data_IF_605997645234
#
_entry.id   IF_605997645234
#
_cell.length_a   1.000
_cell.length_b   1.000
_cell.length_c   1.000
_cell.angle_alpha   90.00
_cell.angle_beta   90.00
_cell.angle_gamma   90.00
#
_symmetry.space_group_name_H-M   'P 1'
#
loop_
_entity.id
_entity.type
_entity.pdbx_description
1 polymer ?
#
# COMPACT_ATOMS: atom_id res chain seq x y z
N UNK A 1 2.92 15.81 25.08
CA UNK A 1 3.21 14.55 24.95
C UNK A 1 4.29 13.85 23.96
N UNK A 2 4.97 14.27 22.97
CA UNK A 2 5.76 14.40 21.96
C UNK A 2 6.18 12.54 22.24
N UNK A 3 5.37 11.79 21.34
CA UNK A 3 5.21 10.73 21.05
C UNK A 3 6.25 10.68 19.72
N UNK A 4 7.51 10.12 20.51
CA UNK A 4 8.31 9.82 19.14
C UNK A 4 7.93 8.78 17.97
N UNK A 5 7.01 9.62 16.68
CA UNK A 5 6.88 8.64 16.07
C UNK A 5 7.25 7.63 15.43
N UNK A 6 8.78 7.80 16.02
CA UNK A 6 9.78 6.61 15.07
C UNK A 6 9.72 5.29 16.45
N UNK A 7 9.09 5.35 17.90
CA UNK A 7 9.11 4.60 18.51
C UNK A 7 7.56 3.71 18.38
N UNK A 8 6.69 4.76 18.16
CA UNK A 8 5.08 3.89 17.67
C UNK A 8 5.28 3.11 16.08
N UNK A 9 6.14 3.71 15.38
CA UNK A 9 6.01 3.15 13.90
C UNK A 9 6.69 1.52 14.41
N UNK A 10 8.34 1.45 15.29
CA UNK A 10 8.86 0.29 15.57
C UNK A 10 7.73 -0.23 16.33
N UNK A 11 7.11 0.02 16.92
CA UNK A 11 5.92 -1.24 17.81
C UNK A 11 5.18 -1.95 16.93
N UNK A 12 4.48 -0.82 16.05
CA UNK A 12 3.46 -1.30 14.67
C UNK A 12 4.29 -2.20 14.13
N UNK A 13 5.00 -2.20 13.42
CA UNK A 13 6.05 -2.85 12.45
C UNK A 13 6.20 -4.03 13.11
N UNK A 14 6.94 -4.51 14.58
CA UNK A 14 7.27 -5.62 15.74
C UNK A 14 5.55 -6.11 15.56
N UNK A 15 4.60 -5.32 15.71
CA UNK A 15 3.47 -6.47 16.20
C UNK A 15 2.79 -7.12 14.89
N UNK A 16 2.80 -6.31 13.71
CA UNK A 16 2.57 -7.27 12.59
C UNK A 16 3.42 -7.94 11.98
N UNK A 17 4.87 -7.80 12.39
CA UNK A 17 5.82 -8.72 12.05
C UNK A 17 4.91 -10.20 12.87
N UNK A 18 4.92 -9.86 13.77
CA UNK A 18 4.71 -11.52 15.03
C UNK A 18 3.11 -11.81 14.63
N UNK A 19 2.23 -10.87 14.08
CA UNK A 19 0.72 -11.12 13.71
C UNK A 19 0.96 -12.18 12.09
N UNK A 20 1.54 -11.55 11.11
CA UNK A 20 2.07 -11.98 10.44
C UNK A 20 2.47 -13.79 10.17
N UNK A 21 3.57 -13.80 11.44
CA UNK A 21 4.32 -15.20 11.84
C UNK A 21 3.20 -16.31 11.99
N UNK A 22 2.16 -15.76 12.78
CA UNK A 22 1.26 -16.64 13.36
C UNK A 22 0.66 -17.23 12.71
N UNK A 23 0.06 -18.51 12.57
CA UNK A 23 -0.49 -19.48 11.43
C UNK A 23 -2.05 -18.90 11.62
N UNK A 24 -2.54 -18.52 12.34
CA UNK A 24 -3.94 -17.98 12.17
C UNK A 24 -3.96 -16.69 11.62
N UNK A 25 -4.97 -16.88 10.28
CA UNK A 25 -5.21 -15.84 9.26
C UNK A 25 -6.06 -14.83 9.61
N UNK A 26 -6.89 -15.09 11.20
CA UNK A 26 -7.66 -14.28 11.57
C UNK A 26 -6.82 -13.30 12.63
N UNK A 27 -5.92 -13.50 13.37
CA UNK A 27 -4.81 -12.52 13.85
C UNK A 27 -4.34 -11.95 13.00
N UNK A 28 -4.16 -12.25 11.93
CA UNK A 28 -3.13 -11.73 10.95
C UNK A 28 -4.04 -10.56 10.24
N UNK A 29 -5.06 -11.21 9.97
CA UNK A 29 -6.50 -10.23 9.18
C UNK A 29 -6.58 -8.90 10.02
N UNK A 30 -6.94 -9.48 11.87
CA UNK A 30 -6.63 -8.12 12.69
C UNK A 30 -5.68 -7.32 12.69
N UNK A 31 -4.73 -7.81 12.85
CA UNK A 31 -3.43 -7.05 12.87
C UNK A 31 -2.80 -6.05 11.66
N UNK A 32 -3.44 -6.70 10.52
CA UNK A 32 -2.96 -5.82 8.63
C UNK A 32 -4.21 -4.94 9.02
N UNK A 33 -5.52 -4.81 9.46
CA UNK A 33 -6.62 -3.87 9.71
C UNK A 33 -6.04 -2.66 10.90
N UNK A 34 -5.84 -3.06 11.86
CA UNK A 34 -5.21 -2.28 12.71
C UNK A 34 -3.62 -1.41 12.93
N UNK A 35 -3.13 -2.00 12.02
CA UNK A 35 -2.06 -1.43 11.32
C UNK A 35 -2.58 -0.59 10.28
N UNK A 36 -3.05 -0.58 8.97
CA UNK A 36 -4.75 0.32 8.38
C UNK A 36 -4.40 1.32 9.24
N UNK A 37 -5.13 1.44 10.40
CA UNK A 37 -5.73 2.55 10.95
C UNK A 37 -4.21 3.32 11.45
N UNK A 38 -3.62 2.80 12.10
CA UNK A 38 -2.21 3.89 12.61
C UNK A 38 -1.62 4.13 11.72
N UNK A 39 -1.34 3.72 10.07
CA UNK A 39 -0.93 4.32 9.41
C UNK A 39 -1.71 5.55 8.49
N UNK A 40 -3.33 5.44 9.07
CA UNK A 40 -4.43 6.37 8.66
C UNK A 40 -3.59 7.70 9.73
N UNK A 41 -3.68 7.27 10.93
CA UNK A 41 -3.80 8.44 12.27
C UNK A 41 -1.69 8.95 11.71
N UNK A 42 -0.76 8.36 11.26
CA UNK A 42 0.14 9.04 11.06
C UNK A 42 0.11 10.04 9.95
N UNK A 43 -1.19 9.66 9.10
CA UNK A 43 -0.88 10.21 7.58
C UNK A 43 -1.61 11.88 7.80
N UNK A 44 -2.38 12.21 8.84
CA UNK A 44 -2.91 13.06 10.08
C UNK A 44 -1.45 14.14 10.18
N UNK A 45 -0.66 13.16 11.07
CA UNK A 45 0.45 14.22 11.27
C UNK A 45 1.50 15.01 10.82
N UNK A 46 1.70 16.06 10.53
CA UNK A 46 2.51 16.49 10.31
C UNK A 46 4.25 16.26 10.22
N UNK A 47 4.81 16.38 9.50
CA UNK A 47 6.73 16.22 9.24
C UNK A 47 7.17 17.07 10.43
N UNK A 48 7.91 16.29 10.97
CA UNK A 48 8.60 16.98 12.09
C UNK A 48 9.79 17.71 11.68
N UNK A 49 9.87 18.62 12.35
CA UNK A 49 10.83 19.44 11.72
C UNK A 49 12.63 19.21 12.00
N UNK A 50 13.59 19.18 11.56
CA UNK A 50 14.83 18.97 11.17
C UNK A 50 15.12 19.30 12.87
N UNK A 51 14.94 20.49 13.21
CA UNK A 51 15.18 20.90 14.61
C UNK A 51 14.91 19.79 15.71
N UNK A 52 13.64 19.17 15.10
CA UNK A 52 12.68 18.65 16.48
C UNK A 52 13.55 17.22 16.45
N UNK A 53 14.40 16.61 15.52
CA UNK A 53 15.19 15.38 15.70
C UNK A 53 16.07 15.55 16.10
N UNK A 54 16.93 16.65 15.94
CA UNK A 54 18.14 17.23 16.61
C UNK A 54 18.31 17.36 17.96
N UNK A 55 17.02 18.08 18.50
CA UNK A 55 17.01 18.34 19.92
C UNK A 55 16.57 17.00 20.92
N UNK A 56 16.20 15.63 20.19
CA UNK A 56 15.94 14.87 20.84
C UNK A 56 16.93 13.41 20.40
N UNK A 57 18.07 14.05 19.40
CA UNK A 57 19.03 13.11 19.66
C UNK A 57 18.86 11.79 18.41
N UNK A 58 17.53 12.07 17.68
CA UNK A 58 16.63 11.05 16.51
C UNK A 58 17.54 10.77 15.85
N UNK A 59 17.43 9.88 14.72
CA UNK A 59 17.80 9.16 14.16
C UNK A 59 17.22 9.95 12.48
N UNK A 60 17.50 10.57 12.00
CA UNK A 60 16.87 11.45 10.71
C UNK A 60 15.88 10.56 9.76
N UNK A 61 14.56 10.18 9.97
CA UNK A 61 13.89 9.84 8.71
C UNK A 61 13.99 8.52 9.13
N UNK A 62 13.94 7.99 10.50
CA UNK A 62 13.57 6.74 11.03
C UNK A 62 12.49 5.99 10.67
N UNK A 63 11.83 7.07 11.29
CA UNK A 63 10.00 6.73 10.65
C UNK A 63 9.92 6.54 9.65
N UNK A 64 10.21 6.94 8.54
CA UNK A 64 10.15 6.61 7.38
C UNK A 64 10.79 5.14 6.79
N UNK A 65 12.11 4.51 7.42
CA UNK A 65 12.44 3.38 7.34
C UNK A 65 11.47 2.66 8.15
N UNK A 66 10.80 2.30 9.04
CA UNK A 66 9.36 1.90 9.56
C UNK A 66 8.07 1.94 8.85
N UNK A 67 7.54 2.72 8.18
CA UNK A 67 7.18 3.14 6.61
C UNK A 67 7.03 2.10 6.13
N UNK A 68 8.29 2.38 5.38
CA UNK A 68 8.62 1.20 4.35
C UNK A 68 8.74 0.00 4.51
N UNK A 69 9.52 -0.41 5.47
CA UNK A 69 8.93 -1.52 6.00
C UNK A 69 7.76 -2.59 6.72
N UNK A 70 6.70 -1.57 7.20
CA UNK A 70 5.65 -1.94 6.86
C UNK A 70 4.82 -1.96 6.14
N UNK A 71 4.70 -1.09 4.77
CA UNK A 71 4.40 -1.19 3.65
C UNK A 71 5.19 -2.99 2.82
N UNK A 72 6.16 -3.08 2.81
CA UNK A 72 7.01 -4.32 2.64
C UNK A 72 6.72 -5.62 3.09
N UNK A 73 6.53 -5.09 4.39
CA UNK A 73 5.52 -6.81 5.44
C UNK A 73 3.85 -6.84 4.59
N UNK A 74 3.35 -5.69 4.37
CA UNK A 74 1.89 -5.35 3.59
C UNK A 74 1.99 -6.21 2.64
N UNK A 75 3.13 -6.01 1.83
CA UNK A 75 2.94 -6.59 0.34
C UNK A 75 3.32 -8.10 0.26
N UNK A 76 4.21 -8.60 2.01
CA UNK A 76 4.49 -9.81 1.83
C UNK A 76 3.74 -10.59 1.95
N UNK A 77 2.67 -9.75 3.26
CA UNK A 77 1.70 -10.82 3.47
C UNK A 77 0.55 -10.88 2.36
N UNK A 78 0.52 -9.72 1.17
CA UNK A 78 -0.25 -10.03 -0.22
C UNK A 78 0.12 -11.57 -0.97
N UNK A 79 1.02 -11.48 -0.68
CA UNK A 79 2.50 -12.36 -1.71
C UNK A 79 2.21 -13.76 -1.60
N UNK A 80 2.16 -14.04 0.45
CA UNK A 80 2.20 -15.21 0.57
C UNK A 80 0.80 -15.61 1.12
N UNK A 81 0.10 -14.95 1.79
CA UNK A 81 -1.13 -14.87 2.65
C UNK A 81 -2.17 -15.71 1.89
N UNK A 82 -3.28 -16.40 2.29
CA UNK A 82 -4.25 -16.62 2.04
C UNK A 82 -5.45 -15.52 1.28
N UNK A 83 -6.76 -15.83 0.87
CA UNK A 83 -7.10 -14.81 0.03
C UNK A 83 -7.98 -13.91 0.88
N UNK A 84 -8.31 -14.26 2.29
CA UNK A 84 -8.81 -13.18 3.44
C UNK A 84 -7.37 -11.96 3.91
N UNK A 85 -6.22 -12.67 3.86
CA UNK A 85 -4.96 -11.89 4.33
C UNK A 85 -5.10 -10.44 3.16
N UNK A 86 -4.95 -11.29 1.66
CA UNK A 86 -4.77 -10.78 0.47
C UNK A 86 -5.73 -9.27 0.30
N UNK A 87 -7.18 -9.75 0.68
CA UNK A 87 -7.88 -8.84 0.75
C UNK A 87 -7.98 -7.47 2.19
N UNK A 88 -7.79 -7.73 3.05
CA UNK A 88 -7.59 -6.75 4.35
C UNK A 88 -6.56 -6.09 3.63
N UNK A 89 -5.37 -6.72 2.93
CA UNK A 89 -4.24 -6.02 2.72
C UNK A 89 -4.87 -4.53 1.54
N UNK A 90 -5.50 -5.54 0.93
CA UNK A 90 -6.30 -4.49 -0.28
C UNK A 90 -7.14 -3.27 0.17
N UNK A 91 -8.02 -4.06 1.47
CA UNK A 91 -8.67 -2.69 1.83
C UNK A 91 -7.74 -1.38 2.94
N UNK A 92 -6.81 -1.93 3.40
CA UNK A 92 -5.76 -0.86 3.68
C UNK A 92 -5.02 0.07 2.73
N UNK A 93 -4.63 -0.50 2.40
CA UNK A 93 -4.03 0.42 0.40
C UNK A 93 -4.92 1.05 -0.16
N UNK A 94 -6.27 0.80 -0.19
CA UNK A 94 -7.49 1.20 -0.77
C UNK A 94 -8.15 2.71 0.20
N UNK A 95 -7.99 2.07 1.70
CA UNK A 95 -8.31 3.40 2.69
C UNK A 95 -7.17 4.72 2.62
N UNK A 96 -6.24 4.63 2.43
CA UNK A 96 -5.21 5.41 2.82
C UNK A 96 -5.59 5.54 1.27
N UNK A 97 -5.60 5.28 -0.13
CA UNK A 97 -5.56 5.98 -1.24
C UNK A 97 -7.14 6.60 -1.24
N UNK A 98 -8.14 6.37 -0.81
CA UNK A 98 -9.10 7.60 -0.38
C UNK A 98 -8.81 8.66 0.43
N UNK A 99 -7.91 8.42 1.29
CA UNK A 99 -7.67 9.62 2.44
C UNK A 99 -7.05 10.57 1.28
N UNK A 100 -6.24 10.08 0.42
CA UNK A 100 -5.18 11.23 -0.34
C UNK A 100 -6.06 12.07 -1.17
N UNK A 101 -7.25 11.35 -2.05
CA UNK A 101 -8.27 11.72 -2.97
C UNK A 101 -9.33 13.52 -2.31
N UNK A 102 -9.31 13.26 -0.83
CA UNK A 102 -9.52 13.92 -0.19
C UNK A 102 -8.48 15.52 0.53
N UNK A 103 -7.39 15.34 0.23
CA UNK A 103 -6.57 16.19 0.05
C UNK A 103 -6.68 16.98 -1.27
N UNK A 104 -6.60 18.57 -0.82
CA UNK A 104 -5.59 19.22 -2.46
C UNK A 104 -4.44 18.81 -2.96
N UNK A 105 -4.63 18.94 -4.32
CA UNK A 105 -3.48 18.58 -5.01
C UNK A 105 -1.89 19.36 -4.48
N UNK A 106 -2.42 20.54 -3.68
CA UNK A 106 -1.05 21.12 -3.12
C UNK A 106 -0.27 20.03 -1.56
N UNK A 107 -1.03 19.46 -1.16
CA UNK A 107 -0.59 18.56 -0.57
C UNK A 107 -0.80 17.35 -0.09
N UNK A 108 -0.01 17.13 -1.76
CA UNK A 108 -0.29 15.89 -2.38
C UNK A 108 1.13 15.76 -1.87
N UNK A 109 2.20 16.26 -1.44
CA UNK A 109 3.77 16.16 -0.76
C UNK A 109 3.91 15.41 0.19
N UNK A 110 2.95 15.29 0.83
CA UNK A 110 2.60 14.90 2.47
C UNK A 110 2.13 13.16 2.06
N UNK A 111 1.74 12.57 1.22
CA UNK A 111 1.45 11.38 0.95
C UNK A 111 1.84 10.57 1.13
N UNK A 112 1.57 9.58 1.83
CA UNK A 112 2.34 8.25 2.32
C UNK A 112 2.72 7.48 1.11
N UNK A 113 2.02 7.07 0.11
CA UNK A 113 2.38 6.55 -1.05
C UNK A 113 3.22 7.15 -1.95
N UNK A 114 3.42 8.39 -1.74
CA UNK A 114 3.95 9.16 -2.54
C UNK A 114 5.94 8.62 -2.81
N UNK A 115 6.01 8.50 -4.00
CA UNK A 115 7.35 7.71 -4.35
C UNK A 115 8.50 8.64 -3.31
N UNK A 116 8.67 10.14 -3.01
CA UNK A 116 9.90 10.60 -2.53
C UNK A 116 9.79 9.83 -0.48
N UNK A 117 8.75 9.24 -0.25
CA UNK A 117 8.46 8.64 0.99
C UNK A 117 8.47 7.09 0.77
N UNK A 118 9.02 6.66 -0.07
CA UNK A 118 8.83 5.14 -0.13
C UNK A 118 9.85 4.72 -0.94
N UNK A 119 11.12 4.64 -0.22
CA UNK A 119 12.55 3.60 -0.76
C UNK A 119 12.61 2.83 -1.66
N UNK A 120 11.36 1.78 -1.44
CA UNK A 120 11.57 0.39 -2.13
C UNK A 120 10.33 0.14 -2.80
N UNK A 121 9.99 1.49 -3.58
CA UNK A 121 9.06 1.07 -4.44
C UNK A 121 8.72 0.03 -5.56
N UNK A 122 10.12 0.02 -6.45
CA UNK A 122 9.92 -0.96 -7.59
C UNK A 122 9.62 -2.77 -6.64
N UNK A 123 10.76 -3.01 -5.70
CA UNK A 123 10.24 -4.04 -4.95
C UNK A 123 9.21 -4.37 -4.87
N UNK A 124 8.67 -3.32 -4.33
CA UNK A 124 7.19 -3.96 -4.11
C UNK A 124 5.83 -4.40 -5.16
N UNK A 125 6.27 -3.05 -6.50
CA UNK A 125 5.71 -3.60 -7.46
C UNK A 125 6.17 -4.89 -8.21
N UNK A 126 7.21 -5.06 -8.11
CA UNK A 126 8.01 -6.66 -8.20
C UNK A 126 7.45 -7.76 -7.81
N UNK A 127 6.99 -7.79 -6.51
CA UNK A 127 6.25 -8.53 -5.60
C UNK A 127 4.91 -8.36 -5.95
N UNK A 128 3.95 -7.31 -6.15
CA UNK A 128 3.07 -7.37 -6.97
C UNK A 128 2.54 -8.13 -8.04
N UNK A 129 3.64 -8.08 -9.11
CA UNK A 129 3.05 -8.40 -10.10
C UNK A 129 3.54 -10.53 -10.10
N UNK A 130 4.98 -10.55 -9.76
CA UNK A 130 4.45 -11.94 -9.21
C UNK A 130 3.57 -12.51 -8.79
N UNK A 131 2.66 -12.15 -8.32
CA UNK A 131 1.41 -12.29 -7.62
C UNK A 131 0.46 -12.33 -9.15
N UNK A 132 0.27 -11.21 -9.20
CA UNK A 132 -0.65 -11.42 -10.89
C UNK A 132 -0.22 -12.17 -12.08
N UNK A 133 1.16 -12.51 -11.98
CA UNK A 133 1.35 -13.32 -13.28
C UNK A 133 1.08 -14.49 -13.11
N UNK A 134 1.04 -15.45 -11.58
CA UNK A 134 0.73 -16.85 -10.72
C UNK A 134 -0.72 -16.73 -10.82
N UNK A 135 -1.37 -15.47 -10.37
CA UNK A 135 -2.68 -15.81 -9.84
C UNK A 135 -3.69 -15.98 -10.53
N UNK A 136 -4.63 -16.55 -10.13
CA UNK A 136 -5.62 -16.51 -10.97
C UNK A 136 -7.10 -15.54 -11.10
N UNK A 137 -8.31 -15.57 -11.71
CA UNK A 137 -8.85 -14.51 -12.05
C UNK A 137 -8.83 -13.62 -10.77
N UNK A 138 -9.74 -14.22 -9.67
CA UNK A 138 -9.93 -12.82 -8.74
C UNK A 138 -8.41 -12.26 -7.98
N UNK A 139 -7.48 -13.41 -7.95
CA UNK A 139 -6.59 -12.52 -7.22
C UNK A 139 -5.80 -12.02 -8.17
N UNK A 140 -5.62 -11.63 -9.61
CA UNK A 140 -5.28 -10.49 -10.83
C UNK A 140 -6.23 -9.73 -10.34
N UNK A 141 -7.58 -9.76 -10.38
CA UNK A 141 -8.71 -8.46 -9.56
C UNK A 141 -7.79 -7.50 -8.36
N UNK A 142 -7.38 -8.70 -7.51
CA UNK A 142 -6.56 -7.78 -5.64
C UNK A 142 -5.07 -7.49 -6.61
N UNK A 143 -4.71 -7.91 -7.12
CA UNK A 143 -3.75 -7.15 -7.60
C UNK A 143 -3.36 -5.91 -8.55
N UNK A 144 -4.15 -5.63 -9.18
CA UNK A 144 -4.37 -4.55 -9.95
C UNK A 144 -5.48 -3.15 -9.10
N UNK A 145 -6.01 -4.01 -8.27
CA UNK A 145 -6.83 -2.80 -7.17
C UNK A 145 -5.88 -2.28 -6.57
N UNK A 146 -4.32 -2.95 -6.04
CA UNK A 146 -3.19 -2.82 -5.70
C UNK A 146 -1.86 -1.75 -6.26
N UNK A 147 -2.19 -2.36 -7.47
CA UNK A 147 -1.43 -1.37 -8.31
C UNK A 147 -2.07 0.16 -8.59
N UNK A 148 -3.35 0.36 -8.35
CA UNK A 148 -4.13 1.66 -8.51
C UNK A 148 -3.88 2.10 -7.12
N UNK A 149 -3.64 1.85 -6.22
CA UNK A 149 -3.36 2.28 -4.87
C UNK A 149 -1.60 2.80 -4.61
N UNK A 150 -1.28 2.26 -5.78
CA UNK A 150 0.46 2.08 -5.74
C UNK A 150 0.45 3.51 -7.00
N UNK A 151 -0.37 3.88 -7.53
CA UNK A 151 -0.40 4.84 -8.60
C UNK A 151 0.85 5.17 -8.75
N UNK A 152 1.24 6.66 -7.93
CA UNK A 152 1.83 7.63 -7.96
C UNK A 152 3.57 6.99 -8.46
N UNK A 153 4.08 5.64 -8.03
CA UNK A 153 4.95 4.83 -8.80
C UNK A 153 4.68 4.19 -9.58
N UNK A 154 3.81 3.08 -9.99
CA UNK A 154 3.03 2.62 -10.40
C UNK A 154 3.35 2.76 -11.95
N UNK A 155 3.02 3.95 -11.93
CA UNK A 155 2.70 4.55 -13.50
C UNK A 155 4.14 4.48 -14.02
N UNK A 156 4.85 4.68 -13.40
CA UNK A 156 6.53 4.97 -14.35
C UNK A 156 7.37 3.49 -14.52
N UNK A 157 6.89 2.12 -14.15
CA UNK A 157 6.98 0.86 -14.01
C UNK A 157 6.45 0.32 -16.02
N UNK A 158 7.03 0.84 -16.50
CA UNK A 158 6.41 0.04 -17.74
C UNK A 158 5.71 -1.70 -17.82
N UNK A 159 6.55 -2.45 -17.19
CA UNK A 159 5.82 -3.95 -16.84
C UNK A 159 4.28 -3.54 -16.36
N UNK A 160 3.98 -2.84 -15.64
CA UNK A 160 2.76 -2.43 -14.76
C UNK A 160 1.97 -1.92 -15.98
N UNK A 161 2.51 -0.78 -16.61
CA UNK A 161 1.68 -0.22 -17.37
C UNK A 161 1.06 -0.83 -19.12
N UNK A 162 2.60 -2.04 -19.02
CA UNK A 162 1.66 -2.90 -19.91
C UNK A 162 0.88 -4.08 -19.64
N UNK A 163 1.02 -4.55 -18.84
CA UNK A 163 -0.10 -5.39 -17.82
C UNK A 163 -1.54 -4.65 -17.79
N UNK A 164 -1.64 -3.40 -17.51
CA UNK A 164 -2.97 -2.94 -17.02
C UNK A 164 -3.34 -2.51 -18.42
N UNK A 165 -2.38 -2.40 -19.75
CA UNK A 165 -3.14 -2.32 -20.93
C UNK A 165 -3.79 -3.39 -21.73
N UNK A 166 -3.21 -4.59 -21.49
CA UNK A 166 -3.40 -5.80 -21.78
C UNK A 166 -4.48 -6.50 -21.04
N UNK A 167 -4.52 -6.25 -19.94
CA UNK A 167 -6.15 -6.47 -19.16
C UNK A 167 -7.25 -6.07 -19.31
N UNK A 168 -7.12 -4.68 -19.96
CA UNK A 168 -7.78 -3.83 -20.66
C UNK A 168 -8.71 -4.13 -22.24
N UNK A 169 -7.85 -5.21 -22.85
CA UNK A 169 -8.41 -5.63 -24.01
C UNK A 169 -8.38 -7.12 -24.33
N UNK A 170 -8.20 -7.63 -23.30
CA UNK A 170 -8.71 -9.18 -22.76
C UNK A 170 -9.96 -9.35 -22.61
N UNK A 171 -10.53 -10.22 -23.51
CA UNK A 171 -11.69 -10.97 -23.57
C UNK A 171 -12.33 -11.62 -22.55
N UNK A 172 -11.31 -12.17 -21.93
CA UNK A 172 -11.28 -13.62 -21.22
C UNK A 172 -11.42 -13.67 -19.27
N UNK A 173 -11.59 -12.03 -19.67
CA UNK A 173 -11.72 -11.44 -17.98
C UNK A 173 -12.82 -10.87 -17.99
N UNK A 174 -13.62 -11.22 -18.41
CA UNK A 174 -15.13 -10.50 -18.52
C UNK A 174 -15.94 -10.78 -17.59
N UNK A 175 -15.98 -11.63 -16.69
CA UNK A 175 -16.33 -12.34 -15.61
C UNK A 175 -15.50 -11.61 -14.33
N UNK A 176 -14.51 -11.31 -14.56
CA UNK A 176 -13.04 -10.37 -13.67
C UNK A 176 -13.95 -8.90 -13.53
N UNK A 177 -14.11 -8.32 -14.90
CA UNK A 177 -14.93 -6.60 -15.09
C UNK A 177 -16.03 -6.50 -14.58
N UNK A 178 -17.19 -7.83 -14.31
CA UNK A 178 -18.78 -7.42 -14.11
C UNK A 178 -18.56 -7.49 -12.23
N UNK A 179 -17.88 -8.11 -11.48
CA UNK A 179 -17.25 -7.78 -10.20
C UNK A 179 -16.07 -6.56 -9.98
N UNK A 180 -15.55 -5.96 -10.47
CA UNK A 180 -14.20 -5.30 -10.33
C UNK A 180 -14.66 -4.02 -11.34
N UNK A 181 -15.66 -3.85 -11.85
CA UNK A 181 -15.77 -2.65 -12.62
C UNK A 181 -15.69 -1.48 -11.93
N UNK A 182 -15.95 -1.46 -10.73
CA UNK A 182 -15.71 -0.14 -10.26
C UNK A 182 -14.22 0.36 -9.68
N UNK A 183 -13.46 -0.63 -10.02
CA UNK A 183 -11.88 -0.47 -10.48
C UNK A 183 -11.38 -0.28 -11.03
N UNK A 184 -11.83 -0.78 -12.15
CA UNK A 184 -11.74 -0.70 -13.47
C UNK A 184 -11.70 0.60 -14.14
N UNK A 185 -13.31 1.37 -13.83
CA UNK A 185 -13.73 2.58 -14.24
C UNK A 185 -12.76 3.24 -13.65
N UNK A 186 -12.58 3.31 -12.34
CA UNK A 186 -11.46 3.95 -11.72
C UNK A 186 -10.19 4.27 -12.00
N UNK A 187 -9.65 3.52 -12.82
CA UNK A 187 -8.57 3.45 -13.76
C UNK A 187 -8.77 4.14 -14.67
N UNK A 188 -9.98 3.68 -15.61
CA UNK A 188 -9.64 3.91 -16.95
C UNK A 188 -10.33 5.84 -17.19
N UNK A 189 -10.96 6.20 -16.07
CA UNK A 189 -11.13 7.29 -16.11
C UNK A 189 -9.72 8.43 -15.80
N UNK A 190 -9.03 7.17 -15.31
CA UNK A 190 -8.05 8.65 -14.86
C UNK A 190 -6.49 8.38 -15.87
N UNK A 191 -6.77 6.97 -17.20
CA UNK A 191 -5.46 7.37 -17.64
C UNK A 191 -5.88 7.56 -18.52
N UNK A 192 -6.93 8.67 -19.13
CA UNK A 192 -8.02 9.16 -19.95
C UNK A 192 -7.45 10.49 -19.64
N UNK A 193 -7.39 11.00 -18.47
CA UNK A 193 -7.39 12.66 -18.51
C UNK A 193 -6.05 12.77 -17.45
#
# INVERSE_FOLDING_TARGET
>A
MEKVSATFAMDCSIKLEKALRSKNPVKAVEAILETGEKLKQWSKEPESAIAVYNLFDLVHEEDKLFYNTILLRLVDAFCFGDKLVMVAVVRVFMSMFKLSRRKNRSECVTLFLCKDRVYNHLEILKRVKSVYDKGESEVKGLALVLFGCLRDFASEFAPVRYLIFTSMVSSDDLEVKRDHLSSFSMFFAWYVN
#
